data_IF_965092245633
#
_entry.id   IF_965092245633
#
_cell.length_a   1.000
_cell.length_b   1.000
_cell.length_c   1.000
_cell.angle_alpha   90.00
_cell.angle_beta   90.00
_cell.angle_gamma   90.00
#
_symmetry.space_group_name_H-M   'P 1'
#
loop_
_entity.id
_entity.type
_entity.pdbx_description
1 polymer ?
#
# COMPACT_ATOMS: atom_id res chain seq x y z
N UNK A 1 -4.11 15.58 14.57
CA UNK A 1 -4.12 14.57 14.53
C UNK A 1 -3.75 13.57 13.25
N UNK A 2 -3.10 12.90 13.58
CA UNK A 2 -2.83 12.10 12.18
C UNK A 2 -3.42 10.49 12.18
N UNK A 3 -3.57 10.64 10.70
CA UNK A 3 -4.73 8.91 10.40
C UNK A 3 -3.70 7.95 9.25
N UNK A 4 -3.06 7.07 9.90
CA UNK A 4 -2.47 5.79 9.18
C UNK A 4 -4.02 4.73 8.44
N UNK A 5 -3.96 4.42 6.96
CA UNK A 5 -4.07 3.38 6.91
C UNK A 5 -3.75 2.39 6.54
N UNK A 6 -3.98 1.23 6.91
CA UNK A 6 -3.38 0.18 6.83
C UNK A 6 -4.30 -0.94 6.15
N UNK A 7 -3.77 -1.43 5.35
CA UNK A 7 -4.22 -1.92 4.27
C UNK A 7 -3.19 -3.81 4.06
N UNK A 8 -4.39 -4.79 4.69
CA UNK A 8 -3.52 -6.08 4.20
C UNK A 8 -3.72 -6.23 2.42
N UNK A 9 -2.84 -6.90 1.72
CA UNK A 9 -2.95 -7.25 0.69
C UNK A 9 -2.18 -8.53 0.71
N UNK A 10 -2.98 -9.94 0.49
CA UNK A 10 -1.95 -11.36 -0.14
C UNK A 10 -2.72 -11.66 -1.61
N UNK A 11 -1.75 -11.14 -2.69
CA UNK A 11 -2.04 -11.51 -3.69
C UNK A 11 -2.92 -10.81 -4.51
N UNK A 12 -2.62 -9.28 -4.42
CA UNK A 12 -3.66 -8.45 -4.99
C UNK A 12 -3.21 -7.84 -5.85
N UNK A 13 -2.22 -8.44 -7.05
CA UNK A 13 -1.97 -8.05 -8.27
C UNK A 13 -2.74 -7.33 -9.06
N UNK A 14 -2.65 -6.12 -9.68
CA UNK A 14 -3.56 -5.70 -10.32
C UNK A 14 -4.74 -4.80 -9.58
N UNK A 15 -4.65 -4.90 -7.96
CA UNK A 15 -5.78 -4.05 -7.45
C UNK A 15 -4.91 -3.48 -6.30
N UNK A 16 -3.82 -3.78 -5.43
CA UNK A 16 -3.28 -3.44 -4.64
C UNK A 16 -3.26 -1.22 -4.74
N UNK A 17 -2.90 -1.55 -6.34
CA UNK A 17 -2.16 0.08 -6.81
C UNK A 17 -3.50 0.95 -6.99
N UNK A 18 -4.57 0.69 -7.34
CA UNK A 18 -5.87 1.54 -7.43
C UNK A 18 -5.94 1.60 -6.03
N UNK A 19 -6.30 0.94 -4.66
CA UNK A 19 -6.65 0.75 -3.25
C UNK A 19 -5.95 2.18 -2.70
N UNK A 20 -3.98 1.94 -2.87
CA UNK A 20 -3.67 3.07 -2.73
C UNK A 20 -3.79 4.40 -3.03
N UNK A 21 -3.62 4.11 -4.85
CA UNK A 21 -4.43 5.45 -5.07
C UNK A 21 -5.36 6.09 -4.62
N UNK A 22 -6.54 5.11 -3.94
CA UNK A 22 -8.06 6.11 -3.71
C UNK A 22 -7.83 6.28 -2.62
N UNK A 23 -6.89 5.51 -1.92
CA UNK A 23 -7.01 6.64 -0.05
C UNK A 23 -5.98 7.78 -0.20
N UNK A 24 -5.16 7.72 -1.08
CA UNK A 24 -4.45 9.16 -1.26
C UNK A 24 -5.03 10.30 -1.54
N UNK A 25 -6.13 9.87 -2.71
CA UNK A 25 -6.81 10.86 -3.38
C UNK A 25 -8.03 11.09 -2.22
N UNK A 26 -8.15 10.15 -1.34
CA UNK A 26 -9.16 10.69 0.06
C UNK A 26 -8.41 11.35 1.06
N UNK A 27 -7.86 11.96 0.64
CA UNK A 27 -6.45 12.69 1.61
C UNK A 27 -5.57 12.11 2.95
N UNK A 28 -5.60 10.74 2.71
CA UNK A 28 -4.64 10.33 3.63
C UNK A 28 -3.26 10.18 2.96
N UNK A 29 -2.40 10.95 3.94
CA UNK A 29 -1.24 11.06 4.33
C UNK A 29 -0.55 9.78 4.14
N UNK A 30 -0.55 8.60 5.44
CA UNK A 30 -0.04 7.55 5.66
C UNK A 30 -0.92 6.32 5.32
N UNK A 31 -0.49 5.84 4.03
CA UNK A 31 -1.06 4.50 3.80
C UNK A 31 0.45 3.52 4.26
N UNK A 32 0.10 2.58 4.68
CA UNK A 32 0.80 1.02 5.03
C UNK A 32 0.12 0.29 4.33
N UNK A 33 0.98 -0.35 3.43
CA UNK A 33 0.60 -1.43 2.61
C UNK A 33 1.41 -2.93 3.85
N UNK A 34 0.43 -3.98 4.50
CA UNK A 34 1.28 -5.04 4.53
C UNK A 34 0.90 -6.43 3.69
N UNK A 35 2.06 -7.00 3.58
CA UNK A 35 2.15 -8.05 2.65
C UNK A 35 3.07 -9.18 3.55
N UNK A 36 1.89 -10.28 3.56
CA UNK A 36 2.60 -11.74 4.73
C UNK A 36 2.78 -12.71 3.58
N UNK A 37 2.89 -12.32 2.10
CA UNK A 37 3.60 -13.44 1.55
C UNK A 37 2.96 -13.66 0.72
N UNK A 38 2.73 -12.88 -0.31
CA UNK A 38 2.32 -12.89 -1.85
C UNK A 38 3.08 -13.84 -2.55
N UNK A 39 2.55 -14.15 -3.30
CA UNK A 39 3.32 -15.20 -4.40
C UNK A 39 3.32 -14.66 -5.84
N UNK A 40 3.45 -13.46 -5.83
CA UNK A 40 2.41 -12.57 -7.28
C UNK A 40 3.38 -11.37 -6.95
N UNK A 41 2.70 -10.53 -8.14
CA UNK A 41 2.95 -8.65 -8.54
C UNK A 41 2.68 -7.58 -7.09
N UNK A 42 1.69 -8.39 -6.43
CA UNK A 42 1.29 -7.42 -5.37
C UNK A 42 2.21 -6.49 -4.44
N UNK A 43 3.41 -7.10 -4.11
CA UNK A 43 4.84 -6.42 -3.54
C UNK A 43 4.79 -5.36 -4.33
N UNK A 44 5.45 -5.58 -5.15
CA UNK A 44 5.99 -4.65 -6.41
C UNK A 44 5.49 -3.15 -7.05
N UNK A 45 3.84 -4.17 -6.90
CA UNK A 45 2.65 -2.62 -7.43
C UNK A 45 2.68 -2.11 -6.14
N UNK A 46 2.52 -2.25 -5.13
CA UNK A 46 2.13 -1.38 -3.79
C UNK A 46 3.27 -0.46 -3.65
N UNK A 47 4.38 -0.80 -3.89
CA UNK A 47 5.47 0.17 -3.70
C UNK A 47 5.70 1.21 -4.92
N UNK A 48 4.95 0.54 -5.92
CA UNK A 48 5.06 1.48 -7.18
C UNK A 48 3.95 2.76 -7.10
N UNK A 49 2.33 2.33 -6.58
CA UNK A 49 1.99 2.88 -6.41
C UNK A 49 2.39 4.09 -4.99
N UNK A 50 2.86 3.74 -4.08
CA UNK A 50 3.33 3.67 -3.01
C UNK A 50 4.26 4.96 -2.97
N UNK A 51 4.97 5.17 -3.95
CA UNK A 51 6.31 6.10 -4.28
C UNK A 51 6.23 7.40 -3.68
N UNK A 52 7.01 7.57 -2.59
CA UNK A 52 6.95 8.65 -1.73
C UNK A 52 6.47 8.46 0.09
N UNK A 53 6.54 7.10 0.04
CA UNK A 53 6.15 6.68 1.55
C UNK A 53 6.81 5.88 2.03
N UNK A 54 7.52 6.85 3.53
CA UNK A 54 8.22 5.78 4.02
C UNK A 54 8.70 4.64 4.29
N UNK A 55 9.69 3.91 4.62
CA UNK A 55 9.70 2.31 5.01
C UNK A 55 9.84 2.17 6.48
N UNK A 56 8.52 0.98 6.39
CA UNK A 56 8.55 0.54 8.32
C UNK A 56 10.09 0.18 8.23
N UNK A 57 11.33 0.04 9.18
CA UNK A 57 12.60 -0.57 9.51
C UNK A 57 12.14 -1.92 9.57
N UNK A 58 12.97 -2.80 9.00
CA UNK A 58 13.11 -4.58 9.42
C UNK A 58 12.95 -4.52 10.99
#
# INVERSE_FOLDING_TARGET
MTVTAVVPAHNEEGRVGAAVAALRGAGLEQVLVVDDGSTDGTGPEARRAGAGGGRLPR
#
